data_IF_567760196210
#
_entry.id   IF_567760196210
#
_cell.length_a   1.000
_cell.length_b   1.000
_cell.length_c   1.000
_cell.angle_alpha   90.00
_cell.angle_beta   90.00
_cell.angle_gamma   90.00
#
_symmetry.space_group_name_H-M   'P 1'
#
loop_
_entity.id
_entity.type
_entity.pdbx_description
1 polymer ?
#
# COMPACT_ATOMS: atom_id res chain seq x y z
N UNK A 1 -7.04 -17.47 11.25
CA UNK A 1 -6.15 -16.65 10.49
C UNK A 1 -6.27 -16.21 10.10
N UNK A 2 -7.08 -15.94 8.24
CA UNK A 2 -7.22 -14.55 7.69
C UNK A 2 -7.65 -13.76 8.67
N UNK A 3 -8.38 -13.05 9.68
CA UNK A 3 -8.72 -12.02 9.99
C UNK A 3 -7.85 -11.35 11.09
N UNK A 4 -6.53 -12.21 11.17
CA UNK A 4 -5.40 -11.47 12.21
C UNK A 4 -4.72 -11.36 11.39
N UNK A 5 -4.29 -11.45 9.94
CA UNK A 5 -3.38 -11.09 8.65
C UNK A 5 -4.08 -9.93 8.48
N UNK A 6 -5.57 -9.76 8.22
CA UNK A 6 -6.09 -8.71 7.78
C UNK A 6 -6.01 -7.78 8.97
N UNK A 7 -6.02 -7.75 10.10
CA UNK A 7 -5.37 -6.89 11.30
C UNK A 7 -4.29 -6.41 11.37
N UNK A 8 -3.40 -7.26 11.06
CA UNK A 8 -1.99 -7.11 10.97
C UNK A 8 -1.63 -6.29 9.60
N UNK A 9 -1.70 -6.40 8.71
CA UNK A 9 -1.87 -5.51 7.37
C UNK A 9 -2.89 -3.91 7.92
N UNK A 10 -3.80 -4.00 8.14
CA UNK A 10 -4.54 -2.98 8.63
C UNK A 10 -4.01 -1.91 9.55
N UNK A 11 -2.98 -2.29 10.43
CA UNK A 11 -2.53 -1.71 11.25
C UNK A 11 -0.79 -1.36 11.03
N UNK A 12 -0.23 -1.87 9.94
CA UNK A 12 1.19 -1.22 9.42
C UNK A 12 0.68 -0.29 8.12
N UNK A 13 -0.76 -0.07 7.84
CA UNK A 13 -1.19 0.68 6.78
C UNK A 13 -1.33 1.91 7.47
N UNK A 14 -2.02 2.06 8.61
CA UNK A 14 -2.03 3.14 9.78
C UNK A 14 -0.79 3.84 10.22
N UNK A 15 0.01 2.91 10.27
CA UNK A 15 1.33 3.04 10.46
C UNK A 15 2.42 4.27 9.55
N UNK A 16 2.28 3.64 8.45
CA UNK A 16 2.62 3.85 7.55
C UNK A 16 1.71 5.77 7.20
N UNK A 17 0.55 5.73 7.02
CA UNK A 17 -0.31 7.28 6.97
C UNK A 17 0.33 7.72 7.57
N UNK A 18 0.20 7.60 9.23
CA UNK A 18 0.27 8.16 10.26
C UNK A 18 2.32 8.99 10.56
N UNK A 19 2.91 8.26 9.63
CA UNK A 19 3.85 8.76 9.62
C UNK A 19 4.32 9.65 8.63
N UNK A 20 3.25 9.38 7.08
CA UNK A 20 3.24 10.09 6.48
C UNK A 20 2.22 11.72 6.64
N UNK A 21 1.74 11.57 7.53
CA UNK A 21 0.81 12.73 8.19
C UNK A 21 1.54 14.26 8.16
N UNK A 22 2.98 14.05 8.47
CA UNK A 22 3.59 15.09 8.09
C UNK A 22 3.32 16.01 6.82
N UNK A 23 3.83 15.33 5.73
CA UNK A 23 3.67 15.65 4.64
C UNK A 23 2.59 15.81 3.61
N UNK A 24 1.42 14.85 3.78
CA UNK A 24 0.10 14.74 3.14
C UNK A 24 -0.82 15.31 4.07
N UNK A 25 -0.80 15.97 5.52
CA UNK A 25 -1.96 15.88 6.29
C UNK A 25 -2.58 14.57 6.51
N UNK A 26 -3.70 14.68 7.71
CA UNK A 26 -4.43 13.69 8.21
C UNK A 26 -5.46 13.50 7.60
N UNK A 27 -6.07 13.82 6.37
CA UNK A 27 -6.91 13.72 5.55
C UNK A 27 -7.27 11.98 5.29
N UNK A 28 -6.18 11.68 5.14
CA UNK A 28 -6.01 10.07 4.06
C UNK A 28 -5.69 8.57 5.96
N UNK A 29 -5.43 9.31 6.82
CA UNK A 29 -5.27 8.37 7.98
C UNK A 29 -6.56 8.25 8.52
N UNK A 30 -7.60 9.94 8.15
CA UNK A 30 -9.04 9.91 8.66
C UNK A 30 -9.91 8.76 7.67
N UNK A 31 -9.42 9.09 6.16
CA UNK A 31 -10.46 8.65 5.33
C UNK A 31 -10.03 6.47 5.79
N UNK A 32 -8.98 6.28 5.97
CA UNK A 32 -8.72 4.94 5.89
C UNK A 32 -9.05 4.21 6.71
N UNK A 33 -8.99 4.83 7.75
CA UNK A 33 -9.72 4.38 9.36
C UNK A 33 -11.26 4.33 8.96
N UNK A 34 -11.99 5.24 8.10
CA UNK A 34 -13.36 4.70 7.54
C UNK A 34 -13.31 3.56 7.08
N UNK A 35 -12.82 3.46 6.03
CA UNK A 35 -12.46 2.44 5.28
C UNK A 35 -12.54 0.90 5.74
N UNK A 36 -11.64 0.92 6.62
CA UNK A 36 -11.26 -0.54 7.49
C UNK A 36 -12.38 -0.29 8.75
N UNK A 37 -13.25 0.52 8.95
CA UNK A 37 -14.16 0.35 9.80
C UNK A 37 -15.35 -0.58 9.04
N UNK A 38 -15.58 0.05 8.27
CA UNK A 38 -17.26 -0.46 6.87
C UNK A 38 -16.37 -2.10 6.29
N UNK A 39 -15.32 -2.19 5.74
CA UNK A 39 -14.48 -3.16 5.02
C UNK A 39 -12.92 -3.45 5.14
N UNK A 40 -12.62 -4.18 6.30
CA UNK A 40 -11.60 -4.40 6.83
C UNK A 40 -10.69 -5.40 5.76
N UNK A 41 -11.43 -5.83 4.62
CA UNK A 41 -10.94 -6.82 3.78
C UNK A 41 -10.16 -5.88 2.36
N UNK A 42 -10.64 -4.83 2.24
CA UNK A 42 -10.75 -4.36 1.46
C UNK A 42 -9.41 -3.99 0.65
N UNK A 43 -8.52 -3.16 1.75
CA UNK A 43 -6.93 -2.38 1.71
C UNK A 43 -6.49 -3.54 1.28
N UNK A 44 -6.25 -5.04 1.40
CA UNK A 44 -5.13 -6.13 1.42
C UNK A 44 -5.81 -6.39 0.07
N UNK A 45 -6.91 -6.59 -0.59
CA UNK A 45 -7.51 -7.30 -1.63
C UNK A 45 -7.18 -5.94 -2.91
N UNK A 46 -7.06 -4.84 -2.45
CA UNK A 46 -6.55 -3.65 -2.89
C UNK A 46 -5.27 -3.80 -3.20
N UNK A 47 -4.37 -4.16 -2.15
CA UNK A 47 -2.57 -4.03 -2.35
C UNK A 47 -2.42 -5.17 -3.38
N UNK A 48 -3.27 -6.06 -3.69
CA UNK A 48 -2.78 -7.37 -3.66
C UNK A 48 -2.72 -6.68 -5.67
N UNK A 49 -4.27 -6.53 -5.92
CA UNK A 49 -4.36 -5.97 -7.24
C UNK A 49 -3.44 -5.32 -7.36
N UNK A 50 -3.14 -4.48 -7.11
CA UNK A 50 -2.18 -2.69 -7.44
C UNK A 50 -0.59 -3.40 -7.03
N UNK A 51 -0.38 -3.72 -6.46
CA UNK A 51 1.03 -3.71 -5.74
C UNK A 51 1.90 -5.34 -6.29
N UNK A 52 1.41 -6.03 -6.03
CA UNK A 52 1.85 -7.54 -6.18
C UNK A 52 2.43 -7.96 -7.53
N UNK A 53 1.99 -7.19 -9.19
CA UNK A 53 2.37 -7.28 -10.17
C UNK A 53 4.08 -6.46 -10.36
N UNK A 54 4.47 -5.59 -9.13
CA UNK A 54 5.39 -5.03 -8.74
C UNK A 54 6.38 -5.84 -7.47
N UNK A 55 5.95 -6.47 -7.34
CA UNK A 55 6.49 -7.41 -6.07
C UNK A 55 7.70 -7.27 -6.09
N UNK A 56 9.01 -7.67 -7.22
CA UNK A 56 10.33 -8.01 -7.08
C UNK A 56 10.71 -6.39 -7.04
N UNK A 57 10.70 -5.56 -7.58
CA UNK A 57 10.69 -4.34 -7.18
C UNK A 57 10.41 -3.75 -5.35
N UNK A 58 9.48 -4.51 -5.09
CA UNK A 58 8.95 -4.18 -3.15
C UNK A 58 10.32 -4.87 -2.88
N UNK A 59 10.61 -6.24 -3.27
CA UNK A 59 11.34 -6.84 -2.48
C UNK A 59 12.95 -6.12 -2.53
N UNK A 60 13.47 -5.55 -3.81
CA UNK A 60 15.14 -5.48 -4.36
C UNK A 60 14.98 -3.88 -4.15
N UNK A 61 13.47 -3.40 -3.20
CA UNK A 61 13.70 -1.96 -2.95
C UNK A 61 14.00 -0.77 -4.11
N UNK A 62 13.57 -1.62 -5.13
CA UNK A 62 13.82 -0.99 -6.43
C UNK A 62 12.79 0.74 -6.48
N UNK A 63 13.37 1.68 -6.39
CA UNK A 63 12.55 2.80 -6.03
C UNK A 63 12.07 3.52 -7.86
N UNK A 64 12.40 2.47 -8.80
CA UNK A 64 11.67 2.51 -10.47
C UNK A 64 10.43 2.35 -10.02
N UNK A 65 10.04 1.66 -8.50
CA UNK A 65 8.61 1.18 -8.17
C UNK A 65 8.05 2.94 -7.88
N UNK A 66 8.18 3.62 -7.92
CA UNK A 66 7.97 5.23 -7.09
C UNK A 66 7.66 6.15 -8.47
N UNK A 67 8.96 5.56 -8.98
CA UNK A 67 9.11 6.42 -9.89
C UNK A 67 8.66 6.37 -11.26
N UNK A 68 7.92 5.17 -11.89
CA UNK A 68 7.43 4.67 -13.26
C UNK A 68 5.89 5.59 -13.46
N UNK A 69 5.99 6.55 -14.25
CA UNK A 69 4.61 7.39 -14.26
C UNK A 69 4.16 6.70 -15.42
N UNK A 70 4.66 5.58 -16.31
CA UNK A 70 3.85 4.80 -17.52
C UNK A 70 3.53 3.94 -17.16
N UNK A 71 1.92 4.13 -17.00
CA UNK A 71 0.80 3.35 -17.67
C UNK A 71 -0.17 3.49 -17.30
N UNK A 72 -0.64 4.33 -16.05
CA UNK A 72 -1.89 4.69 -15.17
C UNK A 72 -2.33 5.73 -16.30
N UNK A 73 -1.96 6.02 -17.64
CA UNK A 73 -3.89 6.69 -18.53
C UNK A 73 -4.15 6.17 -19.04
N UNK A 74 -4.33 4.43 -19.16
CA UNK A 74 -5.12 3.91 -20.24
C UNK A 74 -6.07 3.35 -19.19
N UNK A 75 -6.00 3.32 -17.59
CA UNK A 75 -6.88 2.67 -16.69
C UNK A 75 -7.79 4.01 -16.05
N UNK A 76 -7.57 5.70 -16.86
CA UNK A 76 -8.57 6.61 -16.09
C UNK A 76 -10.09 6.86 -17.16
N UNK A 77 -10.63 5.77 -17.03
CA UNK A 77 -12.10 5.83 -17.23
C UNK A 77 -12.82 6.12 -15.64
N UNK A 78 -12.52 5.49 -14.66
CA UNK A 78 -13.26 5.96 -13.83
C UNK A 78 -12.75 7.23 -12.62
N UNK A 79 -13.46 8.21 -12.15
CA UNK A 79 -13.54 8.99 -11.25
C UNK A 79 -12.69 8.66 -9.46
N UNK A 80 -11.44 8.12 -9.93
CA UNK A 80 -11.14 7.40 -8.40
C UNK A 80 -9.50 8.67 -8.75
N UNK A 81 -9.71 9.78 -7.91
CA UNK A 81 -8.72 10.38 -7.60
C UNK A 81 -7.39 10.30 -6.59
N UNK A 82 -7.38 8.70 -6.21
CA UNK A 82 -6.28 7.84 -5.74
C UNK A 82 -4.98 7.66 -6.63
N UNK A 83 -4.73 7.70 -8.11
CA UNK A 83 -4.01 7.86 -8.80
C UNK A 83 -3.12 9.50 -8.69
N UNK A 84 -3.37 10.98 -8.49
CA UNK A 84 -3.35 12.01 -8.27
C UNK A 84 -2.36 11.88 -7.25
N UNK A 85 -2.48 10.53 -6.15
CA UNK A 85 -2.07 10.80 -4.99
C UNK A 85 -0.70 9.78 -4.48
N UNK A 86 -0.76 8.76 -6.02
CA UNK A 86 0.44 7.89 -5.80
C UNK A 86 1.69 8.97 -6.46
N UNK A 87 1.59 10.09 -7.19
CA UNK A 87 2.19 11.28 -7.33
C UNK A 87 2.41 11.65 -6.27
N UNK A 88 1.82 12.31 -5.27
CA UNK A 88 2.16 12.73 -3.45
C UNK A 88 3.24 11.68 -3.46
N UNK A 89 2.96 10.65 -2.76
CA UNK A 89 3.86 9.89 -3.12
C UNK A 89 5.40 9.86 -3.34
N UNK A 90 5.34 9.40 -4.65
CA UNK A 90 7.12 9.72 -5.53
C UNK A 90 7.20 11.12 -4.95
N UNK A 91 6.65 12.03 -4.74
CA UNK A 91 6.86 13.48 -4.49
C UNK A 91 7.70 13.41 -3.37
N UNK A 92 6.95 12.70 -2.30
CA UNK A 92 7.42 12.55 -0.55
C UNK A 92 8.55 11.64 -0.59
N UNK A 93 8.37 10.41 -1.15
CA UNK A 93 9.54 9.70 -1.22
C UNK A 93 10.98 10.10 -1.83
N UNK A 94 11.19 10.99 -2.56
CA UNK A 94 12.06 11.59 -3.31
C UNK A 94 12.67 13.20 -2.30
N UNK A 95 12.28 13.61 -1.48
CA UNK A 95 12.24 14.13 -0.11
C UNK A 95 12.82 13.67 0.90
N UNK A 96 12.12 12.48 1.16
CA UNK A 96 13.01 11.84 2.18
C UNK A 96 14.12 11.74 2.32
N UNK A 97 15.08 11.40 3.86
CA UNK A 97 16.70 11.35 3.68
C UNK A 97 16.40 9.52 3.96
N UNK A 98 17.25 9.42 4.10
CA UNK A 98 17.66 7.21 3.07
C UNK A 98 17.06 6.62 4.55
N UNK A 99 17.29 7.25 5.52
CA UNK A 99 16.59 6.71 6.97
C UNK A 99 15.04 6.35 6.59
N UNK A 100 14.53 7.45 6.35
CA UNK A 100 12.81 7.40 6.46
C UNK A 100 12.59 6.91 5.19
N UNK A 101 13.29 6.80 3.68
CA UNK A 101 12.88 5.74 2.51
C UNK A 101 13.40 4.41 2.70
N UNK A 102 13.89 3.81 3.87
CA UNK A 102 13.66 2.62 4.45
C UNK A 102 13.39 2.04 5.19
N UNK A 103 12.40 2.73 6.21
CA UNK A 103 11.48 3.00 6.51
C UNK A 103 10.33 2.62 5.92
N UNK A 104 10.01 3.27 4.99
CA UNK A 104 8.85 3.13 3.49
C UNK A 104 8.80 2.06 3.17
N UNK A 105 10.29 1.01 2.57
CA UNK A 105 10.64 0.29 2.25
C UNK A 105 10.39 -1.07 3.07
N UNK A 106 10.52 -1.17 4.67
CA UNK A 106 9.94 -1.85 5.45
C UNK A 106 8.56 -2.04 5.46
N UNK A 107 7.52 -0.95 6.17
CA UNK A 107 6.27 -1.35 5.81
C UNK A 107 6.00 -2.01 4.30
N UNK A 108 6.00 -1.39 2.68
CA UNK A 108 5.57 -2.02 1.84
C UNK A 108 6.12 -3.50 1.87
N UNK A 109 7.18 -4.34 2.19
CA UNK A 109 7.83 -5.37 2.30
C UNK A 109 6.98 -5.86 3.28
N UNK A 110 6.25 -5.38 4.68
CA UNK A 110 5.60 -6.15 5.41
C UNK A 110 4.21 -6.30 4.98
N UNK A 111 3.56 -5.30 4.09
CA UNK A 111 2.09 -5.48 3.49
C UNK A 111 2.55 -6.19 2.26
N UNK A 112 3.56 -6.88 1.51
CA UNK A 112 3.56 -7.29 0.60
C UNK A 112 3.76 -9.04 0.90
N UNK A 113 4.56 -9.44 2.53
CA UNK A 113 4.25 -10.34 3.31
C UNK A 113 3.09 -10.86 3.88
N UNK A 114 2.10 -10.10 4.03
CA UNK A 114 0.61 -10.43 4.46
C UNK A 114 -0.30 -10.33 3.69
N UNK A 115 0.10 -10.08 2.49
CA UNK A 115 -0.71 -9.95 1.58
C UNK A 115 -0.20 -11.66 0.75
N UNK A 116 0.59 -11.73 0.43
CA UNK A 116 1.25 -13.26 0.26
C UNK A 116 0.34 -14.38 0.97
N UNK A 117 0.37 -14.69 2.44
CA UNK A 117 0.20 -15.32 2.97
C UNK A 117 -1.34 -14.83 3.13
N UNK A 118 -2.18 -14.06 3.10
CA UNK A 118 -3.20 -14.27 2.97
C UNK A 118 -4.16 -14.73 1.82
N UNK A 119 -3.22 -14.61 0.80
CA UNK A 119 -3.74 -15.13 -0.51
C UNK A 119 -3.44 -16.65 -0.58
N UNK A 120 -2.29 -17.15 0.20
CA UNK A 120 -2.00 -18.11 -0.18
C UNK A 120 -3.17 -19.20 0.93
N UNK A 121 -3.01 -18.59 2.29
CA UNK A 121 -4.86 -18.59 3.08
C UNK A 121 -6.27 -19.10 2.02
N UNK A 122 -6.62 -17.91 1.65
CA UNK A 122 -7.80 -18.01 0.68
C UNK A 122 -7.27 -18.90 -0.28
N UNK A 123 -6.24 -19.18 -0.94
CA UNK A 123 -6.21 -20.66 -1.99
C UNK A 123 -6.18 -22.25 -1.35
N UNK A 124 -5.59 -22.00 0.22
CA UNK A 124 -6.09 -23.94 0.56
C UNK A 124 -7.55 -23.63 1.51
N UNK A 125 -8.42 -22.90 1.23
CA UNK A 125 -9.75 -22.64 1.56
C UNK A 125 -10.67 -23.05 0.70
N UNK A 126 -9.90 -23.17 -0.35
CA UNK A 126 -11.52 -23.62 -1.49
C UNK A 126 -10.48 -24.92 -2.61
N UNK A 127 -9.56 -25.90 -1.76
CA UNK A 127 -8.76 -26.99 -2.13
C UNK A 127 -9.16 -27.90 -1.24
#
# INVERSE_FOLDING_TARGET
MNHKIIDEFNEIVIALLTQLCQFIGVAYLKQFKKIIKYNSIMPIEQFLVNALPYRDKILERDESYFNNNNDYRNILKDDTNTLNEILKLKDIFNNLDNESKNNIWDFFQAMLILSEEFLKNKVERYL
#
